data_IF_390628266192
#
_entry.id   IF_390628266192
#
_cell.length_a   1.000
_cell.length_b   1.000
_cell.length_c   1.000
_cell.angle_alpha   90.00
_cell.angle_beta   90.00
_cell.angle_gamma   90.00
#
_symmetry.space_group_name_H-M   'P 1'
#
loop_
_entity.id
_entity.type
_entity.pdbx_description
1 polymer ?
#
# COMPACT_ATOMS: atom_id res chain seq x y z
N UNK A 1 -20.97 -0.38 0.14
CA UNK A 1 -21.17 -1.25 0.43
C UNK A 1 -22.49 -2.14 -0.43
N UNK A 2 -22.55 -2.61 -1.58
CA UNK A 2 -23.33 -3.40 -2.64
C UNK A 2 -23.94 -4.29 -1.74
N UNK A 3 -25.17 -4.74 -1.17
CA UNK A 3 -25.65 -5.42 -0.21
C UNK A 3 -26.84 -6.33 -1.84
N UNK A 4 -26.15 -7.67 -2.45
CA UNK A 4 -26.22 -8.00 -3.46
C UNK A 4 -27.52 -9.13 -2.29
N UNK A 5 -28.53 -8.78 -2.68
CA UNK A 5 -29.73 -9.93 -2.02
C UNK A 5 -30.38 -10.63 -3.98
N UNK A 6 -29.82 -11.91 -3.23
CA UNK A 6 -30.24 -13.08 -3.88
C UNK A 6 -31.57 -13.34 -3.81
N UNK A 7 -32.34 -13.52 -4.89
CA UNK A 7 -33.76 -13.74 -4.80
C UNK A 7 -33.93 -15.24 -5.40
N UNK A 8 -33.93 -16.74 -4.65
CA UNK A 8 -34.67 -17.79 -5.32
C UNK A 8 -35.50 -17.66 -5.96
N UNK A 9 -35.61 -17.26 -7.42
CA UNK A 9 -37.41 -17.59 -7.86
C UNK A 9 -38.45 -18.79 -7.91
N UNK A 10 -39.48 -18.24 -7.38
CA UNK A 10 -40.51 -19.27 -6.85
C UNK A 10 -40.70 -20.49 -7.93
N UNK A 11 -39.88 -20.96 -8.97
CA UNK A 11 -40.18 -22.03 -10.04
C UNK A 11 -39.95 -23.13 -9.83
N UNK A 12 -41.63 -23.92 -9.52
CA UNK A 12 -41.61 -25.48 -9.85
C UNK A 12 -40.22 -26.44 -9.02
N UNK A 13 -41.28 -26.69 -7.72
CA UNK A 13 -40.81 -27.56 -7.36
C UNK A 13 -40.84 -29.37 -7.79
N UNK A 14 -39.90 -30.48 -8.70
CA UNK A 14 -40.21 -31.13 -8.85
C UNK A 14 -40.26 -32.44 -7.87
N UNK A 15 -40.82 -33.63 -7.74
CA UNK A 15 -41.29 -34.21 -6.64
C UNK A 15 -40.38 -35.21 -6.34
N UNK A 16 -39.17 -35.31 -6.89
CA UNK A 16 -38.22 -36.15 -6.44
C UNK A 16 -36.70 -35.58 -5.91
N UNK A 17 -36.34 -35.59 -4.61
CA UNK A 17 -35.38 -34.84 -4.36
C UNK A 17 -34.06 -34.98 -4.34
N UNK A 18 -33.25 -34.36 -5.47
CA UNK A 18 -32.26 -34.52 -5.73
C UNK A 18 -31.25 -33.61 -4.90
N UNK A 19 -30.66 -34.20 -4.03
CA UNK A 19 -29.29 -33.16 -3.43
C UNK A 19 -28.54 -32.18 -4.72
N UNK A 20 -29.00 -31.04 -4.52
CA UNK A 20 -28.27 -30.02 -5.57
C UNK A 20 -27.00 -29.62 -4.97
N UNK A 21 -25.97 -29.80 -5.04
CA UNK A 21 -24.43 -29.50 -4.95
C UNK A 21 -24.00 -28.20 -5.84
N UNK A 22 -24.29 -27.02 -5.38
CA UNK A 22 -24.03 -26.01 -6.16
C UNK A 22 -22.65 -25.24 -5.79
N UNK A 23 -21.74 -25.17 -7.05
CA UNK A 23 -20.53 -24.59 -6.89
C UNK A 23 -20.17 -23.29 -6.89
N UNK A 24 -20.79 -22.25 -6.69
CA UNK A 24 -19.91 -21.42 -7.00
C UNK A 24 -19.21 -21.13 -7.68
N UNK A 25 -18.93 -21.19 -9.38
CA UNK A 25 -17.80 -20.89 -10.03
C UNK A 25 -18.07 -19.07 -10.50
N UNK A 26 -17.03 -18.40 -10.06
CA UNK A 26 -17.35 -17.36 -11.02
C UNK A 26 -16.18 -17.75 -12.02
N UNK A 27 -16.51 -18.14 -12.82
CA UNK A 27 -16.19 -17.99 -14.22
C UNK A 27 -15.58 -16.96 -14.70
N UNK A 28 -14.38 -16.55 -15.34
CA UNK A 28 -13.96 -14.95 -15.98
C UNK A 28 -14.79 -15.21 -17.18
N UNK A 29 -15.75 -13.95 -17.15
CA UNK A 29 -16.76 -13.36 -18.38
C UNK A 29 -15.36 -11.98 -18.55
N UNK A 30 -14.91 -12.10 -19.51
CA UNK A 30 -13.62 -11.46 -20.11
C UNK A 30 -15.10 -10.27 -20.53
N UNK A 31 -16.51 -9.65 -21.03
CA UNK A 31 -17.16 -8.69 -21.47
C UNK A 31 -17.62 -8.15 -19.96
N UNK A 32 -17.05 -8.93 -18.91
CA UNK A 32 -18.13 -7.68 -17.92
C UNK A 32 -17.12 -6.83 -16.74
N UNK A 33 -16.53 -5.40 -17.26
CA UNK A 33 -15.66 -4.86 -16.44
C UNK A 33 -16.22 -4.86 -14.63
N UNK A 34 -16.52 -5.27 -13.85
CA UNK A 34 -17.43 -4.99 -12.88
C UNK A 34 -17.22 -5.87 -11.44
N UNK A 35 -16.64 -7.17 -11.84
CA UNK A 35 -16.45 -8.18 -11.30
C UNK A 35 -14.57 -8.30 -10.57
N UNK A 36 -15.13 -8.73 -9.36
CA UNK A 36 -13.66 -8.94 -8.63
C UNK A 36 -13.35 -10.72 -8.46
N UNK A 37 -12.62 -10.80 -9.34
CA UNK A 37 -11.64 -11.98 -9.29
C UNK A 37 -11.38 -13.12 -8.16
N UNK A 38 -11.69 -14.04 -8.07
CA UNK A 38 -11.23 -15.32 -6.91
C UNK A 38 -12.00 -16.32 -6.67
N UNK A 39 -11.27 -17.35 -7.03
CA UNK A 39 -11.92 -18.74 -7.24
C UNK A 39 -12.39 -18.93 -5.63
N UNK A 40 -14.04 -18.85 -5.40
CA UNK A 40 -14.10 -19.34 -3.86
C UNK A 40 -15.22 -20.29 -4.22
N UNK A 41 -14.83 -21.16 -3.61
CA UNK A 41 -15.30 -22.90 -3.68
C UNK A 41 -16.12 -23.28 -2.95
N UNK A 42 -17.62 -22.48 -2.55
CA UNK A 42 -18.58 -22.44 -1.49
C UNK A 42 -19.11 -23.65 -1.66
N UNK A 43 -19.36 -24.49 -1.92
CA UNK A 43 -20.15 -25.49 -1.96
C UNK A 43 -21.27 -25.21 -1.23
N UNK A 44 -22.51 -24.81 -1.76
CA UNK A 44 -23.79 -24.69 -0.86
C UNK A 44 -24.30 -25.90 -0.89
N UNK A 45 -24.76 -26.51 0.51
CA UNK A 45 -25.92 -27.42 0.75
C UNK A 45 -26.95 -27.08 0.94
N UNK A 46 -28.36 -27.37 0.26
CA UNK A 46 -29.62 -26.81 0.80
C UNK A 46 -29.97 -27.92 0.89
N UNK A 47 -30.58 -27.87 2.21
CA UNK A 47 -31.60 -29.31 2.88
C UNK A 47 -32.90 -29.26 2.94
N UNK A 48 -33.96 -29.71 2.42
CA UNK A 48 -35.32 -29.82 2.77
C UNK A 48 -35.99 -29.40 4.20
N UNK A 49 -35.45 -27.60 4.28
CA UNK A 49 -36.59 -26.69 4.97
C UNK A 49 -35.86 -26.35 5.97
N UNK A 50 -35.92 -25.35 6.58
CA UNK A 50 -35.98 -23.80 6.24
C UNK A 50 -34.80 -23.22 5.88
N UNK A 51 -34.25 -22.80 4.61
CA UNK A 51 -33.76 -21.81 4.32
C UNK A 51 -31.77 -22.12 4.75
N UNK A 52 -31.47 -23.58 5.14
CA UNK A 52 -30.72 -23.13 5.57
C UNK A 52 -29.29 -23.62 4.40
N UNK A 53 -28.25 -22.86 4.24
CA UNK A 53 -26.75 -22.57 4.16
C UNK A 53 -25.74 -23.52 4.62
N UNK A 54 -25.07 -24.37 3.75
CA UNK A 54 -23.97 -24.73 4.51
C UNK A 54 -22.84 -24.59 3.84
N UNK A 55 -21.67 -23.82 4.28
CA UNK A 55 -20.48 -23.59 3.35
C UNK A 55 -19.41 -24.72 4.21
N UNK A 56 -18.82 -25.53 2.79
CA UNK A 56 -17.83 -26.72 3.61
C UNK A 56 -16.64 -26.33 2.73
N UNK A 57 -15.42 -26.66 3.58
CA UNK A 57 -14.29 -26.83 2.76
C UNK A 57 -13.94 -28.67 2.47
N UNK A 58 -13.48 -29.00 1.32
CA UNK A 58 -13.45 -30.06 0.97
C UNK A 58 -12.23 -30.77 0.05
N UNK A 59 -12.22 -31.48 0.11
CA UNK A 59 -10.89 -31.82 -1.35
C UNK A 59 -10.58 -31.04 -2.27
N UNK A 60 -11.47 -30.44 -2.88
CA UNK A 60 -11.22 -29.82 -4.04
C UNK A 60 -10.85 -28.09 -3.62
N UNK A 61 -11.75 -27.66 -2.65
CA UNK A 61 -11.06 -26.40 -2.18
C UNK A 61 -9.44 -26.11 -1.56
N UNK A 62 -9.45 -27.79 -0.93
CA UNK A 62 -7.98 -27.79 -0.11
C UNK A 62 -7.23 -27.43 -1.49
N UNK A 63 -7.50 -28.53 -2.76
CA UNK A 63 -6.88 -27.89 -3.86
C UNK A 63 -6.64 -26.30 -4.47
N UNK A 64 -7.50 -25.90 -4.96
CA UNK A 64 -7.46 -24.60 -4.91
C UNK A 64 -6.68 -23.82 -4.23
N UNK A 65 -6.45 -23.91 -3.17
CA UNK A 65 -6.04 -23.17 -2.29
C UNK A 65 -4.49 -23.85 -2.32
N UNK A 66 -3.70 -24.80 -2.26
CA UNK A 66 -2.46 -25.13 -2.52
C UNK A 66 -2.17 -24.42 -3.81
N UNK A 67 -2.79 -24.78 -5.05
CA UNK A 67 -2.74 -24.46 -6.34
C UNK A 67 -2.24 -22.39 -6.34
N UNK A 68 -3.29 -21.76 -5.05
CA UNK A 68 -2.67 -20.64 -4.33
C UNK A 68 -1.19 -20.35 -4.15
N UNK A 69 -1.18 -21.04 -2.99
CA UNK A 69 0.31 -21.09 -2.48
C UNK A 69 0.99 -21.13 -3.28
N UNK A 70 1.37 -22.40 -4.10
CA UNK A 70 2.29 -22.52 -5.15
C UNK A 70 2.86 -21.23 -6.35
N UNK A 71 1.15 -21.07 -6.46
CA UNK A 71 1.15 -19.67 -7.75
C UNK A 71 1.42 -18.21 -7.10
N UNK A 72 1.33 -18.24 -6.06
CA UNK A 72 2.10 -16.87 -5.24
C UNK A 72 3.14 -17.12 -4.41
N UNK A 73 4.00 -18.40 -4.38
CA UNK A 73 5.37 -18.65 -3.48
C UNK A 73 5.03 -18.59 -2.05
N UNK A 74 3.10 -18.66 -1.47
CA UNK A 74 3.35 -18.39 0.16
C UNK A 74 3.89 -19.54 0.81
N UNK A 75 3.90 -18.77 2.35
CA UNK A 75 5.02 -19.82 3.35
C UNK A 75 4.05 -20.92 3.21
N UNK A 76 2.79 -21.33 3.27
CA UNK A 76 1.98 -22.41 4.00
C UNK A 76 0.43 -21.71 3.89
N UNK A 77 -0.37 -22.88 4.31
CA UNK A 77 -1.25 -23.01 5.18
C UNK A 77 -1.51 -23.12 6.31
N UNK A 78 -2.21 -22.37 6.92
CA UNK A 78 -3.02 -22.25 8.48
C UNK A 78 -4.74 -23.12 8.12
N UNK A 79 -5.18 -24.58 9.34
CA UNK A 79 -6.23 -24.95 9.07
C UNK A 79 -6.54 -25.03 10.47
N UNK A 80 -8.18 -24.53 10.47
CA UNK A 80 -8.89 -24.62 11.89
C UNK A 80 -9.93 -25.26 12.12
N UNK A 81 -10.40 -26.26 12.82
CA UNK A 81 -9.30 -26.95 13.53
C UNK A 81 -8.83 -28.45 12.94
N UNK A 82 -7.90 -29.01 13.78
CA UNK A 82 -7.80 -30.44 13.21
C UNK A 82 -9.05 -31.15 13.89
N UNK A 83 -9.93 -31.76 14.91
CA UNK A 83 -10.56 -32.09 14.94
C UNK A 83 -11.88 -32.01 13.87
N UNK A 84 -12.21 -30.99 12.92
CA UNK A 84 -12.81 -30.95 11.85
C UNK A 84 -12.70 -31.85 10.40
N UNK A 85 -11.66 -32.49 10.13
CA UNK A 85 -11.20 -33.23 9.28
C UNK A 85 -11.52 -34.59 9.20
N UNK A 86 -11.91 -34.90 8.41
CA UNK A 86 -12.42 -36.24 8.16
C UNK A 86 -12.28 -37.21 7.53
N UNK A 87 -12.84 -38.44 7.20
CA UNK A 87 -12.47 -39.61 6.67
C UNK A 87 -14.05 -40.58 6.43
N UNK A 88 -14.01 -40.53 5.27
CA UNK A 88 -14.96 -41.31 4.80
C UNK A 88 -15.07 -42.60 4.34
N UNK A 89 -15.78 -43.66 5.18
CA UNK A 89 -15.65 -44.86 4.04
C UNK A 89 -16.32 -44.92 2.53
N UNK A 90 -15.22 -46.06 1.75
CA UNK A 90 -15.58 -46.21 0.68
C UNK A 90 -16.96 -46.41 0.31
N UNK A 91 -17.91 -46.54 1.01
CA UNK A 91 -19.77 -46.12 0.55
C UNK A 91 -20.31 -45.32 1.92
N UNK A 92 -20.92 -44.40 1.95
CA UNK A 92 -21.14 -43.33 2.53
C UNK A 92 -22.39 -43.91 2.97
N UNK A 93 -22.67 -44.38 4.24
CA UNK A 93 -24.33 -44.68 4.08
C UNK A 93 -24.68 -43.84 5.54
N UNK A 94 -26.00 -43.90 5.63
CA UNK A 94 -26.38 -42.87 7.18
C UNK A 94 -25.87 -43.81 8.43
N UNK A 95 -25.62 -45.03 8.65
CA UNK A 95 -25.19 -45.51 9.53
C UNK A 95 -23.49 -45.86 9.62
N UNK A 96 -23.31 -45.41 8.13
CA UNK A 96 -21.55 -45.96 7.90
C UNK A 96 -21.56 -44.40 7.30
N UNK A 97 -21.59 -42.79 8.59
CA UNK A 97 -21.12 -41.81 7.99
C UNK A 97 -19.54 -41.34 7.92
N UNK A 98 -19.10 -40.77 7.43
CA UNK A 98 -17.85 -40.15 7.43
C UNK A 98 -17.76 -39.54 8.98
N UNK A 99 -16.44 -39.96 9.49
CA UNK A 99 -15.86 -39.66 11.27
C UNK A 99 -15.06 -39.27 10.90
N UNK A 100 -14.25 -38.37 11.75
CA UNK A 100 -12.92 -37.64 12.36
C UNK A 100 -11.98 -38.34 11.38
N UNK A 101 -10.94 -37.47 10.96
CA UNK A 101 -9.74 -38.29 10.03
C UNK A 101 -8.91 -37.08 9.55
N UNK A 102 -8.16 -37.33 8.08
CA UNK A 102 -7.37 -36.75 7.99
C UNK A 102 -6.96 -36.48 6.31
N UNK A 103 -8.11 -36.26 5.90
CA UNK A 103 -8.40 -36.42 4.42
C UNK A 103 -7.44 -34.76 4.49
N UNK A 104 -8.29 -33.87 4.16
CA UNK A 104 -7.69 -32.52 4.20
C UNK A 104 -5.87 -32.36 4.29
N UNK A 105 -5.80 -33.20 5.61
CA UNK A 105 -4.46 -32.52 6.06
C UNK A 105 -3.51 -33.35 5.16
N UNK A 106 -3.99 -34.83 5.05
CA UNK A 106 -3.18 -35.34 4.00
C UNK A 106 -2.93 -34.58 2.83
N UNK A 107 -3.83 -34.50 2.55
CA UNK A 107 -3.87 -33.94 0.53
C UNK A 107 -2.97 -32.07 0.78
N UNK A 108 -3.31 -31.40 1.78
CA UNK A 108 -2.09 -30.69 1.77
C UNK A 108 -0.78 -31.05 2.13
N UNK A 109 -0.53 -31.63 3.00
CA UNK A 109 1.16 -32.57 3.12
C UNK A 109 1.34 -33.04 1.77
N UNK A 110 0.93 -33.87 0.74
CA UNK A 110 1.03 -34.71 0.12
C UNK A 110 1.26 -33.38 -1.48
N UNK A 111 0.48 -32.00 -1.39
CA UNK A 111 0.48 -31.14 -2.05
C UNK A 111 1.92 -29.80 -1.91
N UNK A 112 2.12 -29.86 -0.65
CA UNK A 112 2.83 -28.64 0.20
C UNK A 112 4.05 -29.24 0.45
N UNK A 113 4.45 -30.37 1.06
CA UNK A 113 5.42 -31.49 2.06
C UNK A 113 6.48 -31.53 1.07
N UNK A 114 6.70 -31.86 -0.39
CA UNK A 114 7.71 -31.95 -1.17
C UNK A 114 8.56 -30.78 -1.79
N UNK A 115 7.33 -29.37 -1.55
CA UNK A 115 7.91 -28.64 -2.59
C UNK A 115 9.02 -27.63 -2.46
N UNK A 116 9.89 -27.34 -3.02
CA UNK A 116 10.72 -26.31 -2.73
C UNK A 116 10.52 -24.79 -2.19
N UNK A 117 11.69 -24.62 -1.45
CA UNK A 117 11.64 -23.28 -0.34
C UNK A 117 10.48 -22.32 -1.34
N UNK A 118 9.90 -21.68 -0.25
CA UNK A 118 9.14 -20.68 -0.77
C UNK A 118 10.02 -19.33 -1.19
N UNK A 119 9.38 -18.71 -1.45
CA UNK A 119 10.23 -17.34 -2.17
C UNK A 119 10.50 -16.23 -1.03
N UNK A 120 11.72 -16.38 -1.23
CA UNK A 120 12.27 -15.14 0.66
C UNK A 120 13.02 -14.18 -0.21
N UNK A 121 12.79 -13.57 -1.62
CA UNK A 121 12.66 -12.40 -1.95
C UNK A 121 12.14 -11.30 -1.78
N UNK A 122 12.66 -10.47 -0.49
CA UNK A 122 11.53 -9.36 -0.02
C UNK A 122 11.08 -8.76 -0.94
N UNK A 123 11.74 -8.30 -2.19
CA UNK A 123 11.38 -7.49 -2.90
C UNK A 123 10.84 -8.10 -4.04
N UNK A 124 10.14 -9.32 -4.10
CA UNK A 124 8.82 -9.82 -5.26
C UNK A 124 7.97 -9.07 -5.28
N UNK A 125 7.57 -8.95 -6.75
CA UNK A 125 6.39 -8.15 -7.03
C UNK A 125 6.73 -6.53 -6.81
N UNK A 126 8.00 -6.01 -6.55
CA UNK A 126 8.31 -4.73 -6.44
C UNK A 126 8.78 -4.28 -7.71
N UNK A 127 8.19 -2.84 -8.59
CA UNK A 127 9.27 -2.10 -9.66
C UNK A 127 10.40 -1.40 -9.83
N UNK A 128 10.43 -1.39 -8.33
CA UNK A 128 12.02 -0.51 -8.08
C UNK A 128 13.31 -1.20 -8.09
N UNK A 129 13.84 -0.32 -9.09
CA UNK A 129 15.34 -0.43 -8.65
C UNK A 129 16.24 -0.67 -6.89
N UNK A 130 16.83 -1.89 -7.10
CA UNK A 130 17.31 -2.18 -5.29
C UNK A 130 18.32 -1.16 -5.01
N UNK A 131 18.05 -0.38 -3.85
CA UNK A 131 19.08 0.17 -3.53
C UNK A 131 20.41 -0.36 -3.17
N UNK A 132 21.47 -0.25 -3.35
CA UNK A 132 23.01 -0.81 -3.35
C UNK A 132 23.34 -0.66 -2.00
N UNK A 133 22.87 0.47 -0.76
CA UNK A 133 23.53 1.02 0.06
C UNK A 133 22.29 1.75 1.08
N UNK A 134 22.89 1.16 2.48
CA UNK A 134 22.17 1.54 3.54
C UNK A 134 22.19 2.96 3.86
N UNK A 135 21.59 3.81 4.40
CA UNK A 135 21.89 4.96 5.63
C UNK A 135 21.35 5.32 6.38
N UNK A 136 21.91 5.62 7.85
CA UNK A 136 20.89 5.88 9.10
C UNK A 136 19.84 6.64 9.00
N UNK A 137 18.78 6.09 8.45
CA UNK A 137 17.64 7.28 8.36
C UNK A 137 16.34 5.92 8.56
N UNK A 138 14.94 6.25 9.15
CA UNK A 138 13.92 5.55 9.25
C UNK A 138 13.17 6.13 8.11
N UNK A 139 12.10 5.22 7.28
CA UNK A 139 10.65 6.13 7.05
C UNK A 139 9.85 5.24 7.56
N UNK A 140 8.85 5.78 8.36
CA UNK A 140 7.44 4.64 8.85
C UNK A 140 6.69 5.85 8.51
N UNK A 141 5.16 4.80 8.58
CA UNK A 141 3.91 5.16 8.77
C UNK A 141 3.39 5.29 10.38
N UNK A 142 2.78 6.69 10.80
CA UNK A 142 2.71 6.91 12.02
C UNK A 142 1.89 8.21 12.13
N UNK A 143 1.01 8.21 13.67
CA UNK A 143 -0.13 8.86 13.61
C UNK A 143 -1.36 8.54 13.54
N UNK A 144 -1.35 6.88 13.23
CA UNK A 144 -2.65 6.31 12.70
C UNK A 144 -3.95 6.96 13.43
N UNK A 145 -5.39 7.27 12.47
CA UNK A 145 -6.44 7.49 12.95
C UNK A 145 -6.52 6.79 13.93
N UNK A 146 -6.82 7.22 15.32
CA UNK A 146 -7.75 5.48 16.48
C UNK A 146 -9.50 5.89 16.19
N UNK A 147 -9.95 6.88 16.39
CA UNK A 147 -11.43 7.44 15.81
C UNK A 147 -12.07 6.56 14.55
N UNK A 148 -13.37 5.78 14.80
CA UNK A 148 -13.60 4.97 13.76
C UNK A 148 -14.28 5.99 12.85
N UNK A 149 -14.36 7.67 13.16
CA UNK A 149 -15.03 8.54 12.09
C UNK A 149 -13.42 8.79 11.09
N UNK A 150 -12.21 8.40 11.64
CA UNK A 150 -11.31 8.85 10.41
C UNK A 150 -10.63 7.99 10.32
N UNK A 151 -11.45 6.65 10.17
CA UNK A 151 -10.54 5.53 9.66
C UNK A 151 -10.84 5.63 8.10
N UNK A 152 -12.13 5.97 7.53
CA UNK A 152 -12.40 6.39 6.21
C UNK A 152 -12.39 7.89 5.80
N UNK A 153 -11.21 8.55 4.82
CA UNK A 153 -10.24 7.08 4.15
C UNK A 153 -8.83 7.38 5.23
N UNK A 154 -7.80 6.32 5.25
CA UNK A 154 -7.29 6.24 6.14
C UNK A 154 -6.14 7.37 5.94
N UNK A 155 -5.66 8.33 6.89
CA UNK A 155 -4.50 9.40 6.94
C UNK A 155 -3.19 9.47 7.85
N UNK A 156 -2.35 8.56 7.86
CA UNK A 156 -1.77 8.32 8.67
C UNK A 156 -0.49 9.28 8.11
N UNK A 157 0.62 9.82 8.56
CA UNK A 157 1.84 10.59 8.20
C UNK A 157 2.97 9.79 8.02
N UNK A 158 3.53 9.88 7.13
CA UNK A 158 5.25 8.83 6.97
C UNK A 158 5.84 10.02 6.88
N UNK A 159 6.67 9.35 8.19
CA UNK A 159 7.63 10.23 8.63
C UNK A 159 9.20 10.14 8.18
N UNK A 160 10.11 10.41 7.78
CA UNK A 160 11.03 10.17 7.67
C UNK A 160 12.37 11.38 8.41
N UNK A 161 12.87 9.66 9.32
CA UNK A 161 13.95 10.53 10.54
C UNK A 161 14.97 10.44 9.95
N UNK A 162 15.98 11.25 9.91
CA UNK A 162 17.46 11.52 9.77
C UNK A 162 18.58 11.71 10.81
N UNK A 163 19.10 10.40 10.96
CA UNK A 163 19.84 9.72 11.76
C UNK A 163 21.58 9.88 11.19
N UNK A 164 21.82 10.26 10.27
CA UNK A 164 23.07 10.36 9.07
C UNK A 164 23.87 10.92 10.04
N UNK A 165 23.32 11.72 10.86
CA UNK A 165 24.47 12.99 11.59
C UNK A 165 24.94 14.27 10.23
N UNK A 166 24.00 14.49 9.23
CA UNK A 166 24.03 15.62 8.67
C UNK A 166 22.96 15.85 7.95
N UNK A 167 22.56 17.42 7.73
CA UNK A 167 21.21 17.65 7.29
C UNK A 167 21.24 16.78 5.78
N UNK A 168 19.84 16.28 5.64
CA UNK A 168 19.59 16.04 4.47
C UNK A 168 18.52 16.70 3.61
N UNK A 169 18.26 16.35 2.23
CA UNK A 169 17.06 17.04 1.32
C UNK A 169 18.12 18.21 1.05
N UNK A 170 16.74 19.66 0.79
CA UNK A 170 17.07 20.66 -0.02
C UNK A 170 17.76 20.99 -1.33
N UNK A 171 18.42 19.91 -1.86
CA UNK A 171 17.91 19.31 -3.44
C UNK A 171 17.45 19.01 -3.82
N UNK A 172 17.20 19.66 -5.65
CA UNK A 172 15.65 19.50 -6.34
C UNK A 172 15.64 17.84 -6.09
N UNK A 173 16.75 17.34 -6.43
CA UNK A 173 16.30 15.56 -6.62
C UNK A 173 15.92 14.57 -5.50
N UNK A 174 15.35 15.36 -4.42
CA UNK A 174 15.34 14.26 -3.26
C UNK A 174 14.47 13.56 -3.20
N UNK A 175 14.37 12.45 -3.67
CA UNK A 175 13.23 11.66 -4.21
C UNK A 175 13.07 10.25 -2.78
N UNK A 176 11.57 10.53 -2.19
CA UNK A 176 11.33 9.07 -1.65
C UNK A 176 10.67 8.66 -2.65
N UNK A 177 10.75 6.90 -2.22
CA UNK A 177 10.07 6.12 -2.80
C UNK A 177 9.88 5.06 -1.90
N UNK A 178 8.74 3.99 -1.75
CA UNK A 178 8.70 2.84 -1.08
C UNK A 178 7.30 1.83 -1.69
N UNK A 179 7.28 0.93 -1.40
CA UNK A 179 5.59 -0.06 -1.70
C UNK A 179 4.73 0.14 -0.89
N UNK A 180 3.91 0.33 -1.30
CA UNK A 180 2.56 -0.09 -0.53
C UNK A 180 1.73 -1.59 -1.23
N UNK A 181 0.91 -2.33 -0.32
CA UNK A 181 0.77 -3.89 -0.74
C UNK A 181 -0.78 -3.54 -1.67
N UNK A 182 -1.39 -4.12 -2.50
CA UNK A 182 -2.43 -4.30 -3.67
C UNK A 182 -2.99 -4.27 -2.91
N UNK A 183 -3.55 -4.31 -1.50
CA UNK A 183 -4.65 -4.21 -0.47
C UNK A 183 -5.19 -2.90 -0.81
N UNK A 184 -5.21 -2.13 -1.11
CA UNK A 184 -5.35 -0.47 -1.73
C UNK A 184 -5.39 -0.57 -2.80
N UNK A 185 -6.13 0.40 -3.38
CA UNK A 185 -6.20 0.74 -5.04
C UNK A 185 -4.62 1.63 -4.55
N UNK A 186 -4.30 1.93 -5.99
CA UNK A 186 -3.42 2.72 -6.21
C UNK A 186 -3.78 4.63 -6.36
N UNK A 187 -4.71 4.73 -5.35
CA UNK A 187 -4.75 6.11 -5.33
C UNK A 187 -4.33 6.56 -3.64
N UNK A 188 -3.55 7.09 -3.86
CA UNK A 188 -3.01 8.07 -2.68
C UNK A 188 -3.13 9.51 -3.02
N UNK A 189 -3.27 10.05 -1.87
CA UNK A 189 -3.91 11.80 -1.74
C UNK A 189 -2.68 12.47 -0.34
N UNK A 190 -2.62 13.64 -0.67
CA UNK A 190 -2.20 14.50 0.30
C UNK A 190 -3.35 14.76 1.18
N UNK A 191 -2.76 15.71 1.95
CA UNK A 191 -3.49 16.12 3.38
C UNK A 191 -4.68 17.35 2.31
N UNK A 192 -4.63 17.74 1.45
CA UNK A 192 -6.13 18.77 0.49
C UNK A 192 -6.21 18.27 -0.58
N UNK A 193 -6.68 16.96 -0.27
CA UNK A 193 -7.83 15.58 -1.19
C UNK A 193 -9.18 16.52 -1.14
N UNK A 194 -9.88 17.49 0.10
CA UNK A 194 -10.98 17.65 -0.30
C UNK A 194 -11.37 19.18 -0.65
N UNK A 195 -9.84 19.69 -1.12
CA UNK A 195 -10.26 21.29 -1.91
C UNK A 195 -10.59 21.23 -3.15
N UNK A 196 -10.22 20.15 -4.02
CA UNK A 196 -10.17 20.54 -5.41
C UNK A 196 -9.24 20.72 -5.84
N UNK A 197 -8.26 21.55 -5.49
CA UNK A 197 -6.30 21.70 -5.93
C UNK A 197 -5.73 20.55 -6.41
N UNK A 198 -5.89 19.58 -6.82
CA UNK A 198 -4.56 18.61 -6.93
C UNK A 198 -4.20 18.37 -7.99
N UNK A 199 -2.98 18.72 -7.88
CA UNK A 199 -1.50 18.05 -8.46
C UNK A 199 -1.28 17.21 -6.91
N UNK A 200 -1.68 16.04 -6.38
CA UNK A 200 -1.00 15.73 -5.22
C UNK A 200 0.35 15.51 -5.50
N UNK A 201 1.48 15.46 -4.44
CA UNK A 201 3.08 15.35 -4.13
C UNK A 201 2.86 13.95 -4.27
N UNK A 202 2.13 12.83 -3.86
CA UNK A 202 2.50 11.45 -4.12
C UNK A 202 2.53 11.41 -5.55
N UNK A 203 2.90 10.15 -6.20
CA UNK A 203 3.23 9.77 -7.70
C UNK A 203 3.34 8.04 -7.32
N UNK A 204 2.02 7.81 -7.26
CA UNK A 204 1.60 6.16 -7.49
C UNK A 204 1.53 5.39 -8.70
N UNK A 205 2.35 4.33 -8.94
CA UNK A 205 2.78 3.41 -9.51
C UNK A 205 1.69 2.23 -9.34
N UNK A 206 0.54 1.79 -10.30
CA UNK A 206 -0.17 0.54 -10.07
C UNK A 206 0.70 -0.70 -10.21
N UNK A 207 0.48 -1.68 -9.76
CA UNK A 207 1.38 -2.87 -10.06
C UNK A 207 0.27 -4.38 -9.06
N UNK A 208 0.58 -5.34 -9.41
CA UNK A 208 0.06 -6.19 -8.64
C UNK A 208 0.20 -7.03 -7.24
N UNK A 209 1.30 -7.06 -6.99
CA UNK A 209 1.64 -6.92 -5.77
C UNK A 209 1.85 -5.81 -4.90
N UNK A 210 2.56 -5.19 -5.46
CA UNK A 210 2.98 -3.38 -4.91
C UNK A 210 2.76 -2.97 -5.76
N UNK A 211 1.67 -1.60 -4.97
CA UNK A 211 2.04 0.17 -5.88
C UNK A 211 2.93 0.60 -5.30
N UNK A 212 4.17 1.05 -6.30
CA UNK A 212 5.19 1.99 -5.98
C UNK A 212 4.48 3.69 -5.90
N UNK A 213 5.18 3.87 -4.67
CA UNK A 213 4.60 5.13 -4.40
C UNK A 213 5.59 6.01 -3.89
N UNK A 214 5.98 7.15 -4.60
CA UNK A 214 7.13 7.97 -4.55
C UNK A 214 6.31 9.64 -4.58
N UNK A 215 7.70 10.52 -3.69
CA UNK A 215 7.49 11.40 -4.36
C UNK A 215 8.77 12.60 -3.82
N UNK A 216 9.08 13.90 -4.62
CA UNK A 216 10.10 14.73 -4.92
C UNK A 216 10.12 15.28 -3.42
N UNK A 217 11.11 15.61 -2.95
CA UNK A 217 10.89 16.31 -1.71
C UNK A 217 11.04 17.92 -2.45
N UNK A 218 10.22 19.24 -1.87
CA UNK A 218 10.45 20.38 -2.09
C UNK A 218 11.76 20.86 -2.17
N UNK A 219 12.20 21.78 -3.23
CA UNK A 219 13.72 22.42 -3.19
C UNK A 219 13.66 23.44 -2.16
N UNK A 220 14.87 23.04 -1.08
CA UNK A 220 15.31 23.64 0.23
C UNK A 220 14.53 23.02 1.33
N UNK A 221 13.31 22.10 1.39
CA UNK A 221 12.64 21.19 1.91
C UNK A 221 13.82 20.23 2.57
N UNK A 222 14.24 20.55 4.24
CA UNK A 222 15.31 20.04 4.85
C UNK A 222 15.08 19.21 5.94
N UNK A 223 15.77 18.01 6.04
CA UNK A 223 16.17 17.05 6.83
C UNK A 223 16.94 17.49 7.78
N UNK A 224 17.01 18.46 9.40
CA UNK A 224 18.14 18.37 9.94
C UNK A 224 18.61 16.68 10.60
N UNK A 225 19.99 16.76 11.03
CA UNK A 225 20.65 15.69 11.57
C UNK A 225 20.18 15.77 13.21
N UNK A 226 19.33 14.56 13.38
CA UNK A 226 18.67 14.21 14.46
C UNK A 226 16.59 14.29 14.52
N UNK A 227 16.50 14.83 13.15
CA UNK A 227 15.47 15.83 13.37
C UNK A 227 14.53 14.70 12.38
N UNK A 228 12.78 14.84 12.14
CA UNK A 228 12.10 13.85 11.26
C UNK A 228 11.39 15.00 10.47
N UNK A 229 11.08 14.28 8.78
CA UNK A 229 10.05 15.11 8.19
C UNK A 229 8.44 14.29 8.05
N UNK A 230 7.95 15.25 8.32
CA UNK A 230 6.51 14.59 8.30
C UNK A 230 5.30 14.99 6.65
N UNK A 231 5.20 14.07 5.93
CA UNK A 231 4.61 13.82 5.12
C UNK A 231 3.31 13.35 5.08
N UNK A 232 2.16 14.00 4.94
CA UNK A 232 0.87 13.76 5.23
C UNK A 232 0.39 12.38 3.75
N UNK A 233 -0.08 11.44 3.97
CA UNK A 233 -0.77 10.42 3.29
C UNK A 233 -2.25 9.74 3.06
N UNK A 234 -2.77 9.81 2.41
CA UNK A 234 -3.98 9.19 2.43
C UNK A 234 -4.25 7.99 1.83
N UNK A 235 -4.98 7.14 1.92
CA UNK A 235 -5.21 5.76 1.12
C UNK A 235 -6.67 5.15 1.83
N UNK A 236 -7.00 4.52 1.44
CA UNK A 236 -8.35 3.89 1.15
C UNK A 236 -8.72 2.78 1.36
N UNK A 237 -8.13 1.44 1.47
CA UNK A 237 -7.89 0.13 2.34
C UNK A 237 -6.99 0.21 2.86
N UNK A 238 -6.75 -0.80 4.50
CA UNK A 238 -5.71 -1.04 4.86
C UNK A 238 -4.07 -1.95 4.28
N UNK A 239 -3.73 -0.91 5.24
CA UNK A 239 -2.06 -1.67 4.22
C UNK A 239 -1.32 -2.07 6.00
N UNK A 240 -0.26 -3.18 4.92
CA UNK A 240 0.53 -3.55 6.03
C UNK A 240 1.74 -2.67 5.30
N UNK A 241 3.22 -2.42 6.26
CA UNK A 241 4.55 -1.76 5.33
C UNK A 241 4.45 -0.23 5.70
N UNK A 242 5.27 0.39 5.33
CA UNK A 242 5.80 0.28 4.00
C UNK A 242 7.13 -0.49 4.26
N UNK A 243 7.17 -1.11 2.83
CA UNK A 243 8.32 -1.58 2.40
C UNK A 243 9.14 -1.54 0.88
N UNK A 244 10.51 -1.61 0.94
CA UNK A 244 11.33 -1.82 -0.03
C UNK A 244 11.54 -0.15 -0.22
N UNK A 245 11.97 0.37 1.16
CA UNK A 245 11.82 1.87 0.71
C UNK A 245 13.04 2.37 0.98
N UNK A 246 13.32 3.41 -0.56
CA UNK A 246 14.51 3.99 -0.56
C UNK A 246 14.23 6.04 -0.55
N UNK A 247 15.34 6.32 0.04
CA UNK A 247 15.35 7.98 -0.62
C UNK A 247 16.62 8.15 -1.34
N UNK A 248 16.24 8.61 -2.41
CA UNK A 248 17.44 8.93 -3.29
C UNK A 248 17.85 10.30 -3.40
N UNK A 249 19.12 10.74 -3.05
CA UNK A 249 19.91 11.82 -3.15
C UNK A 249 21.05 12.06 -3.78
N UNK A 250 21.24 12.74 -4.88
CA UNK A 250 22.16 12.89 -5.41
C UNK A 250 21.99 11.89 -6.93
N UNK A 251 21.03 11.17 -6.99
CA UNK A 251 20.98 10.04 -7.76
C UNK A 251 21.37 8.64 -7.15
N UNK A 252 21.88 8.61 -6.39
CA UNK A 252 21.75 7.70 -5.15
C UNK A 252 21.19 7.52 -4.35
N UNK A 253 20.41 5.63 -4.74
CA UNK A 253 19.29 5.28 -4.19
C UNK A 253 20.10 4.65 -2.65
N UNK A 254 19.44 5.05 -1.03
CA UNK A 254 19.64 4.37 0.28
C UNK A 254 18.55 4.09 0.64
N UNK A 255 18.70 2.62 0.98
CA UNK A 255 17.90 1.93 1.89
C UNK A 255 17.80 2.49 3.38
N UNK A 256 16.84 2.58 3.96
CA UNK A 256 16.60 2.73 5.69
C UNK A 256 17.61 1.42 6.11
N UNK A 257 18.01 2.13 7.46
CA UNK A 257 18.76 0.98 8.92
C UNK A 257 17.92 -0.07 8.58
N UNK A 258 16.78 0.61 9.21
CA UNK A 258 15.44 -0.39 9.64
C UNK A 258 14.75 -0.83 8.54
N UNK A 259 14.89 -1.25 7.30
CA UNK A 259 14.72 -2.09 6.64
C UNK A 259 15.27 -3.42 6.57
N UNK A 260 16.86 -3.47 7.54
CA UNK A 260 18.15 -4.30 7.96
C UNK A 260 17.67 -5.25 6.90
N UNK A 261 18.22 -4.62 5.38
CA UNK A 261 18.21 -5.45 4.03
C UNK A 261 19.91 -6.35 4.25
N UNK A 262 20.00 -7.48 3.98
CA UNK A 262 21.44 -8.27 4.03
C UNK A 262 22.31 -8.06 2.88
N UNK A 263 23.64 -8.11 3.49
CA UNK A 263 24.79 -8.14 2.30
C UNK A 263 24.77 -6.57 2.00
N UNK A 264 23.85 -5.31 2.34
CA UNK A 264 24.50 -4.00 1.91
C UNK A 264 25.37 -3.38 2.96
N UNK A 265 26.42 -2.81 2.58
CA UNK A 265 27.26 -1.68 3.35
C UNK A 265 26.48 -0.64 4.08
N UNK A 266 26.82 0.39 4.59
CA UNK A 266 26.29 1.69 5.13
C UNK A 266 26.94 2.95 4.49
N UNK A 267 26.38 3.59 4.35
CA UNK A 267 26.94 4.59 3.32
C UNK A 267 26.12 6.21 4.88
N UNK A 268 27.11 7.34 4.25
CA UNK A 268 26.22 8.48 4.72
C UNK A 268 26.32 9.45 3.56
N UNK A 269 25.06 9.47 3.11
CA UNK A 269 24.56 10.38 1.99
C UNK A 269 25.51 11.79 2.11
N UNK A 270 25.31 12.59 0.65
CA UNK A 270 26.11 14.06 0.74
C UNK A 270 25.25 14.83 1.60
N UNK A 271 25.87 15.86 2.70
CA UNK A 271 25.22 16.82 2.93
C UNK A 271 24.70 17.48 2.17
N UNK A 272 23.25 17.87 2.28
CA UNK A 272 21.87 18.40 2.10
C UNK A 272 22.42 20.03 2.57
N UNK A 273 21.17 20.69 1.86
CA UNK A 273 21.22 22.70 2.63
C UNK A 273 19.90 23.15 1.52
N UNK A 274 20.10 23.93 1.97
CA UNK A 274 18.91 25.17 1.18
C UNK A 274 20.00 26.31 0.24
N UNK A 275 19.81 26.26 -0.69
CA UNK A 275 21.09 27.29 -1.39
C UNK A 275 19.96 28.48 -2.02
N UNK A 276 18.53 28.49 -1.19
CA UNK A 276 17.90 29.50 -1.78
C UNK A 276 18.42 31.35 -1.36
N UNK A 277 18.33 32.14 -2.76
CA UNK A 277 18.94 33.19 -2.18
C UNK A 277 17.46 34.18 -1.59
N UNK A 278 18.58 35.55 -0.67
CA UNK A 278 17.70 36.70 0.32
C UNK A 278 16.25 36.74 -0.61
N UNK A 279 14.95 37.31 -0.06
CA UNK A 279 13.99 37.75 -0.67
C UNK A 279 14.20 39.23 -0.91
N UNK A 280 13.74 39.65 -2.44
CA UNK A 280 14.01 40.78 -2.98
C UNK A 280 12.73 41.73 -3.27
N UNK A 281 12.42 42.99 -3.05
CA UNK A 281 11.79 43.06 -3.36
C UNK A 281 11.07 44.46 -5.37
N UNK A 282 12.28 44.10 -5.41
CA UNK A 282 12.57 44.44 -6.96
C UNK A 282 12.58 43.34 -8.14
N UNK A 283 12.97 42.04 -7.43
CA UNK A 283 12.78 40.88 -8.39
C UNK A 283 11.54 40.54 -8.40
N UNK A 284 10.96 40.00 -10.33
CA UNK A 284 10.22 39.18 -10.20
C UNK A 284 10.56 37.86 -10.12
N UNK A 285 9.70 37.03 -9.63
CA UNK A 285 9.48 35.39 -9.12
C UNK A 285 8.34 34.78 -9.96
N UNK A 286 8.87 33.94 -10.73
CA UNK A 286 7.60 33.94 -11.81
C UNK A 286 8.04 32.12 -11.76
N UNK A 287 7.24 31.20 -11.46
CA UNK A 287 7.73 29.45 -11.47
C UNK A 287 7.24 29.45 -12.62
N UNK A 288 6.25 29.90 -13.66
CA UNK A 288 6.04 29.61 -15.10
C UNK A 288 7.58 29.75 -15.85
N UNK A 289 8.31 30.40 -15.73
CA UNK A 289 9.32 31.14 -16.85
C UNK A 289 10.70 30.77 -16.25
N UNK A 290 11.07 30.46 -14.44
CA UNK A 290 12.24 30.53 -14.03
C UNK A 290 12.11 29.15 -13.36
N UNK A 291 13.93 28.96 -13.19
CA UNK A 291 13.52 27.89 -11.87
C UNK A 291 13.23 27.86 -10.66
N UNK A 292 13.38 26.44 -9.78
CA UNK A 292 12.60 26.72 -8.74
C UNK A 292 13.93 27.48 -7.60
N UNK A 293 15.26 27.11 -8.42
CA UNK A 293 16.20 27.66 -7.57
C UNK A 293 16.15 29.18 -7.26
N UNK A 294 15.72 30.30 -8.71
CA UNK A 294 15.19 31.39 -8.67
C UNK A 294 13.70 31.71 -8.03
N UNK A 295 12.97 31.13 -7.84
CA UNK A 295 11.52 30.87 -7.47
C UNK A 295 11.39 31.31 -5.77
N UNK A 296 12.24 30.36 -5.31
CA UNK A 296 12.09 30.43 -3.78
C UNK A 296 13.73 30.69 -2.97
N UNK A 297 13.18 31.50 -2.05
CA UNK A 297 13.90 32.51 -1.31
C UNK A 297 13.94 32.59 0.01
N UNK A 298 14.83 32.99 0.60
CA UNK A 298 15.22 33.04 2.39
C UNK A 298 14.38 34.18 2.66
N UNK A 299 13.10 34.12 3.69
CA UNK A 299 13.06 35.68 4.86
C UNK A 299 12.51 35.39 5.86
N UNK A 300 12.74 36.28 6.13
CA UNK A 300 12.06 35.97 8.04
C UNK A 300 12.75 34.63 8.50
N UNK A 301 14.11 34.36 8.42
CA UNK A 301 14.08 32.95 9.24
C UNK A 301 13.91 31.85 8.67
N UNK A 302 12.98 31.46 7.28
CA UNK A 302 12.20 30.72 6.68
C UNK A 302 12.26 30.60 5.16
N UNK A 303 11.93 29.44 4.18
CA UNK A 303 12.10 29.23 3.23
C UNK A 303 10.48 29.45 2.80
N UNK A 304 10.46 30.05 1.23
CA UNK A 304 9.62 30.53 0.53
C UNK A 304 9.49 30.49 -0.64
N UNK A 305 8.51 29.35 -1.47
CA UNK A 305 8.26 29.02 -3.05
C UNK A 305 7.60 30.33 -3.22
N UNK A 306 7.51 30.88 -4.48
CA UNK A 306 6.45 31.51 -5.38
C UNK A 306 5.52 30.36 -5.75
N UNK A 307 4.17 31.13 -5.97
CA UNK A 307 2.99 29.75 -5.96
C UNK A 307 2.90 30.18 -7.48
N UNK A 308 3.00 31.37 -8.16
CA UNK A 308 3.06 32.19 -9.71
C UNK A 308 3.67 33.51 -9.21
N UNK A 309 3.59 34.00 -10.29
CA UNK A 309 4.07 35.20 -10.67
C UNK A 309 4.15 37.08 -9.78
N UNK A 310 5.24 37.01 -8.84
CA UNK A 310 5.00 38.19 -8.16
C UNK A 310 5.88 39.19 -8.21
N UNK A 311 6.09 40.47 -7.57
CA UNK A 311 7.00 41.05 -7.87
C UNK A 311 6.20 42.25 -6.43
N UNK A 312 7.16 42.60 -5.05
CA UNK A 312 7.31 43.33 -3.96
C UNK A 312 6.19 42.80 -2.74
N UNK A 313 5.60 41.71 -3.40
CA UNK A 313 4.81 41.35 -2.17
C UNK A 313 5.69 40.64 -1.66
N UNK A 314 6.22 40.48 0.17
CA UNK A 314 6.86 40.07 1.09
C UNK A 314 6.71 38.35 1.39
N UNK A 315 7.22 37.61 1.19
CA UNK A 315 6.76 36.20 1.86
C UNK A 315 5.86 36.62 3.42
N UNK A 316 5.01 35.85 3.98
CA UNK A 316 4.18 35.45 5.04
C UNK A 316 3.86 36.72 5.70
N UNK A 317 3.21 37.82 4.29
CA UNK A 317 2.54 38.99 4.85
C UNK A 317 0.74 38.91 4.50
N UNK A 318 0.63 38.07 4.00
CA UNK A 318 -0.90 38.19 3.46
C UNK A 318 -1.78 37.48 4.35
N UNK A 319 -3.13 38.22 3.98
CA UNK A 319 -4.11 37.56 4.76
C UNK A 319 -4.78 36.08 5.13
N UNK A 320 -4.29 35.46 4.30
CA UNK A 320 -4.47 34.19 3.98
C UNK A 320 -3.66 33.39 3.16
N UNK A 321 -3.28 32.22 3.79
CA UNK A 321 -1.88 31.25 2.95
C UNK A 321 -2.11 30.91 1.56
N UNK A 322 -4.09 30.68 1.18
CA UNK A 322 -3.89 30.50 0.27
C UNK A 322 -4.09 31.58 -0.97
N UNK A 323 -4.44 32.60 -0.65
CA UNK A 323 -4.08 33.81 -1.48
C UNK A 323 -3.25 34.87 -1.67
N UNK A 324 -2.38 34.41 -0.36
CA UNK A 324 -0.25 35.00 -0.61
C UNK A 324 0.21 34.47 -1.52
N UNK A 325 0.58 35.06 -2.45
CA UNK A 325 1.85 34.46 -3.63
C UNK A 325 3.06 33.55 -3.48
N UNK A 326 3.06 33.81 -1.93
CA UNK A 326 4.42 32.56 -1.67
C UNK A 326 3.81 31.24 -0.57
N UNK A 327 4.24 29.95 -0.90
CA UNK A 327 4.09 29.06 0.15
C UNK A 327 5.14 28.48 1.06
N UNK A 328 4.87 28.40 2.51
CA UNK A 328 5.81 28.17 2.97
C UNK A 328 6.51 26.79 2.69
N UNK A 329 7.85 26.68 2.84
CA UNK A 329 8.49 25.22 2.50
C UNK A 329 9.21 24.71 4.16
N UNK A 330 9.72 25.81 5.14
CA UNK A 330 10.13 25.77 6.68
C UNK A 330 10.85 26.59 6.84
N UNK A 331 11.75 26.31 7.77
CA UNK A 331 12.92 27.00 8.12
C UNK A 331 13.78 26.98 7.12
N UNK A 332 14.76 28.11 7.77
CA UNK A 332 15.84 28.56 6.57
C UNK A 332 17.28 27.51 7.07
N UNK A 333 17.42 27.18 8.55
CA UNK A 333 18.44 26.44 8.91
C UNK A 333 18.00 25.65 10.32
#
# INVERSE_FOLDING_TARGET
MLHHTWVVDTGYRNPIPTREVYFLQTDDDVTNPRRIGGRVNIALVLSEGPDELIVAEDEQGIDAVTDLVKSTGAGGVMMWELGGDYSCPADVQPDTPCGMGYTLTTRLNAKLGNIGAYSNSLRAGTGGAAPTVTANLSVEMVNYPTATANLWPLQPTVRITNNTGRTLGGGKDTKLSFDIPASTSPLVKDANWQTGAQVGQWQPAAGSTFHRVSTTLDYCQIIPAGKSLDLPIIYFLPITGPVNTSLSIGGTAYAPVTDNLKGLGTATPPAGGCSAGNWDATKIYSPASQPIEQTTVTYNGKVWKAKWETKGSAPGTGADADQEPWKLIGSAG
#
